data_IF_701075847362
#
_entry.id   IF_701075847362
#
_cell.length_a   1.000
_cell.length_b   1.000
_cell.length_c   1.000
_cell.angle_alpha   90.00
_cell.angle_beta   90.00
_cell.angle_gamma   90.00
#
_symmetry.space_group_name_H-M   'P 1'
#
loop_
_entity.id
_entity.type
_entity.pdbx_description
1 polymer ?
#
# COMPACT_ATOMS: atom_id res chain seq x y z
N UNK A 1 -14.49 0.05 23.68
CA UNK A 1 -13.03 0.86 23.30
C UNK A 1 -14.44 2.26 23.77
N UNK A 2 -13.51 3.04 24.18
CA UNK A 2 -13.69 4.70 24.65
C UNK A 2 -13.45 4.67 23.42
N UNK A 3 -14.95 6.22 22.59
CA UNK A 3 -14.47 6.71 21.64
C UNK A 3 -14.50 8.10 22.30
N UNK A 4 -14.27 9.11 21.74
CA UNK A 4 -14.03 10.60 22.10
C UNK A 4 -15.02 11.13 20.29
N UNK A 5 -15.45 12.03 20.95
CA UNK A 5 -16.37 12.99 20.13
C UNK A 5 -15.54 13.74 18.93
N UNK A 6 -15.41 13.70 18.00
CA UNK A 6 -14.47 14.06 16.59
C UNK A 6 -15.79 14.99 15.63
N UNK A 7 -16.18 16.45 15.38
CA UNK A 7 -16.63 16.65 14.66
C UNK A 7 -15.86 16.97 13.28
N UNK A 8 -16.27 16.94 12.61
CA UNK A 8 -15.83 17.42 11.19
C UNK A 8 -16.82 17.66 9.99
N UNK A 9 -16.10 18.90 9.54
CA UNK A 9 -17.44 19.31 8.20
C UNK A 9 -17.16 18.38 6.95
N UNK A 10 -18.25 18.04 6.65
CA UNK A 10 -18.27 16.73 5.54
C UNK A 10 -19.34 17.31 4.53
N UNK A 11 -18.66 17.54 3.33
CA UNK A 11 -19.76 17.50 2.09
C UNK A 11 -20.83 17.13 2.67
N UNK A 12 -22.70 17.71 2.16
CA UNK A 12 -24.17 17.13 1.82
C UNK A 12 -24.14 15.49 1.59
N UNK A 13 -23.62 15.77 -0.07
CA UNK A 13 -24.00 14.81 -0.81
C UNK A 13 -22.94 13.62 -0.38
N UNK A 14 -21.80 14.08 0.41
CA UNK A 14 -20.79 12.20 1.03
C UNK A 14 -21.71 11.83 2.11
N UNK A 15 -22.03 12.82 3.34
CA UNK A 15 -23.15 12.64 4.41
C UNK A 15 -24.68 11.88 3.81
N UNK A 16 -25.24 11.98 2.50
CA UNK A 16 -26.01 11.26 2.33
C UNK A 16 -26.14 10.15 2.28
N UNK A 17 -24.91 9.83 0.80
CA UNK A 17 -24.05 8.28 0.58
C UNK A 17 -24.16 7.72 1.56
N UNK A 18 -23.40 7.77 2.36
CA UNK A 18 -22.74 7.41 3.57
C UNK A 18 -23.59 6.80 4.47
N UNK A 19 -24.81 7.49 4.58
CA UNK A 19 -25.68 7.45 5.83
C UNK A 19 -26.54 6.02 4.92
N UNK A 20 -26.77 6.18 3.31
CA UNK A 20 -27.54 5.06 2.70
C UNK A 20 -26.84 3.74 2.78
N UNK A 21 -25.55 4.23 2.38
CA UNK A 21 -24.42 2.75 2.74
C UNK A 21 -24.74 2.51 4.14
N UNK A 22 -24.61 3.27 5.23
CA UNK A 22 -24.36 3.09 7.11
C UNK A 22 -26.12 1.77 6.73
N UNK A 23 -27.38 2.52 6.31
CA UNK A 23 -28.22 1.22 6.65
C UNK A 23 -28.25 0.67 5.86
N UNK A 24 -28.32 -0.07 4.30
CA UNK A 24 -27.77 -1.45 4.33
C UNK A 24 -26.88 -2.29 4.42
N UNK A 25 -25.72 -1.56 5.41
CA UNK A 25 -25.13 -2.39 6.12
C UNK A 25 -25.11 -2.35 7.83
N UNK A 26 -26.67 -1.80 8.00
CA UNK A 26 -27.31 -2.27 9.03
C UNK A 26 -26.11 -1.72 10.14
N UNK A 27 -25.46 -0.81 9.94
CA UNK A 27 -24.51 0.29 10.79
C UNK A 27 -24.99 1.64 11.03
N UNK A 28 -23.79 2.53 12.22
CA UNK A 28 -24.22 3.46 12.14
C UNK A 28 -23.16 4.74 11.11
N UNK A 29 -23.43 5.80 10.48
CA UNK A 29 -23.10 6.54 9.67
C UNK A 29 -21.35 6.69 10.26
N UNK A 30 -21.22 6.54 11.73
CA UNK A 30 -19.95 7.46 12.34
C UNK A 30 -19.67 5.96 12.58
N UNK A 31 -19.96 4.67 12.39
CA UNK A 31 -19.27 3.63 12.11
C UNK A 31 -18.67 3.35 10.77
N UNK A 32 -19.22 3.72 10.09
CA UNK A 32 -18.35 3.51 9.08
C UNK A 32 -17.40 4.67 8.54
N UNK A 33 -17.97 5.98 8.92
CA UNK A 33 -16.80 7.02 8.71
C UNK A 33 -15.26 6.17 9.81
N UNK A 34 -15.35 5.94 10.62
CA UNK A 34 -14.27 5.95 11.72
C UNK A 34 -13.98 4.15 10.91
N UNK A 35 -14.04 3.29 10.24
CA UNK A 35 -13.80 2.40 9.65
C UNK A 35 -13.09 3.11 8.38
N UNK A 36 -13.32 3.75 7.84
CA UNK A 36 -13.09 4.56 6.00
C UNK A 36 -11.55 4.96 6.58
N UNK A 37 -11.98 6.27 8.05
CA UNK A 37 -10.30 6.67 8.60
C UNK A 37 -9.58 5.77 8.91
N UNK A 38 -10.12 4.66 9.42
CA UNK A 38 -8.73 3.40 9.89
C UNK A 38 -8.55 3.02 8.52
N UNK A 39 -8.98 2.63 7.68
CA UNK A 39 -8.50 1.89 6.45
C UNK A 39 -7.24 2.71 5.92
N UNK A 40 -7.88 4.11 5.65
CA UNK A 40 -7.02 5.31 4.99
C UNK A 40 -5.51 5.36 6.10
N UNK A 41 -5.46 5.35 6.68
CA UNK A 41 -4.59 5.80 7.90
C UNK A 41 -3.77 5.13 7.76
N UNK A 42 -4.16 3.53 8.01
CA UNK A 42 -3.16 2.26 7.90
C UNK A 42 -2.66 2.24 6.02
N UNK A 43 -3.76 2.60 5.21
CA UNK A 43 -3.00 2.51 4.09
C UNK A 43 -1.65 3.42 3.76
N UNK A 44 -1.93 4.89 5.03
CA UNK A 44 -0.93 5.90 4.22
C UNK A 44 0.71 5.14 5.11
N UNK A 45 0.27 4.76 6.29
CA UNK A 45 1.23 4.10 7.00
C UNK A 45 1.77 3.02 6.48
N UNK A 46 1.22 2.03 6.04
CA UNK A 46 1.85 0.83 4.85
C UNK A 46 2.53 1.62 4.15
N UNK A 47 2.00 2.68 3.24
CA UNK A 47 2.98 3.02 2.21
C UNK A 47 4.08 4.15 2.85
N UNK A 48 3.91 4.64 3.63
CA UNK A 48 5.55 5.04 4.50
C UNK A 48 6.15 4.02 4.81
N UNK A 49 5.95 3.32 5.24
CA UNK A 49 6.92 1.72 5.35
C UNK A 49 7.44 1.48 4.79
N UNK A 50 6.75 1.16 3.59
CA UNK A 50 7.51 1.20 2.32
C UNK A 50 8.48 1.21 1.33
N UNK A 51 8.30 2.88 1.61
CA UNK A 51 9.13 3.48 0.79
C UNK A 51 10.20 3.70 2.22
N UNK A 52 10.25 3.83 3.18
CA UNK A 52 11.37 4.21 4.57
C UNK A 52 12.01 2.57 4.13
N UNK A 53 11.47 1.69 4.15
CA UNK A 53 12.10 0.29 3.76
C UNK A 53 12.92 0.30 2.57
N UNK A 54 12.51 0.40 1.37
CA UNK A 54 12.69 0.80 -0.23
C UNK A 54 14.41 1.49 -0.05
N UNK A 55 14.26 2.85 0.76
CA UNK A 55 15.38 3.55 0.94
C UNK A 55 16.33 3.16 1.50
N UNK A 56 16.06 2.15 2.43
CA UNK A 56 17.29 1.86 3.15
C UNK A 56 17.52 0.17 2.80
N UNK A 57 16.96 -0.56 1.78
CA UNK A 57 17.43 -1.32 0.90
C UNK A 57 18.51 -0.44 -0.09
N UNK A 58 17.91 -0.10 -0.60
CA UNK A 58 18.51 1.42 -1.65
C UNK A 58 20.14 1.31 -1.37
N UNK A 59 20.15 2.16 -0.53
CA UNK A 59 21.52 2.36 0.54
C UNK A 59 22.23 1.91 0.95
N UNK A 60 21.86 0.42 0.63
CA UNK A 60 22.73 -0.77 0.80
C UNK A 60 23.69 -0.91 -0.56
N UNK A 61 22.97 -0.50 -1.79
CA UNK A 61 24.19 -0.16 -2.82
C UNK A 61 24.13 -1.91 -3.95
N UNK A 62 22.70 -2.42 -3.30
CA UNK A 62 22.65 -4.05 -3.45
C UNK A 62 21.32 -4.31 -4.73
N UNK A 63 21.68 -4.60 -6.09
CA UNK A 63 20.51 -4.51 -6.66
C UNK A 63 20.70 -5.65 -7.84
N UNK A 64 19.46 -6.20 -8.31
CA UNK A 64 19.87 -6.86 -9.66
C UNK A 64 19.47 -5.94 -11.31
N UNK A 65 20.77 -6.17 -11.80
CA UNK A 65 20.93 -5.87 -13.10
C UNK A 65 19.39 -5.59 -14.01
N UNK A 66 19.31 -4.29 -14.88
CA UNK A 66 18.54 -4.28 -15.78
C UNK A 66 18.68 -5.55 -16.82
N UNK A 67 18.95 -5.90 -17.17
CA UNK A 67 19.41 -7.15 -18.06
C UNK A 67 19.03 -8.69 -17.51
N UNK A 68 18.91 -8.64 -16.19
CA UNK A 68 18.47 -10.01 -15.53
C UNK A 68 17.06 -9.65 -15.43
N UNK A 69 16.74 -8.63 -14.97
CA UNK A 69 15.24 -8.42 -14.67
C UNK A 69 14.46 -8.56 -15.70
N UNK A 70 14.98 -7.59 -17.32
CA UNK A 70 14.21 -7.70 -18.52
C UNK A 70 13.90 -9.45 -18.96
N UNK A 71 15.80 -10.21 -18.97
CA UNK A 71 15.55 -11.81 -19.12
C UNK A 71 14.39 -12.39 -18.04
N UNK A 72 13.93 -12.22 -16.72
CA UNK A 72 13.23 -12.70 -16.33
C UNK A 72 11.92 -12.79 -16.63
N UNK A 73 11.65 -10.80 -16.47
CA UNK A 73 10.18 -10.71 -17.32
C UNK A 73 9.52 -11.37 -18.60
N UNK A 74 10.84 -11.14 -19.64
CA UNK A 74 10.29 -11.99 -21.12
C UNK A 74 10.08 -12.90 -20.94
N UNK A 75 10.38 -14.24 -19.71
CA UNK A 75 10.45 -15.26 -19.73
C UNK A 75 8.96 -15.94 -19.09
N UNK A 76 8.12 -14.47 -18.63
CA UNK A 76 6.83 -15.01 -17.98
C UNK A 76 5.51 -15.56 -18.90
N UNK A 77 5.10 -16.74 -19.00
CA UNK A 77 4.05 -17.08 -19.22
C UNK A 77 4.82 -17.99 -20.93
N UNK A 78 6.08 -17.94 -20.86
CA UNK A 78 6.65 -18.95 -21.92
C UNK A 78 6.78 -20.72 -20.93
N UNK A 79 6.63 -21.08 -21.68
CA UNK A 79 7.69 -22.74 -21.74
C UNK A 79 9.06 -23.07 -20.45
N UNK A 80 9.64 -21.74 -20.86
CA UNK A 80 11.13 -21.45 -20.12
C UNK A 80 11.20 -20.30 -18.88
N UNK A 81 9.80 -20.39 -18.37
CA UNK A 81 10.10 -18.94 -17.30
C UNK A 81 11.30 -19.51 -16.01
N UNK A 82 11.82 -18.08 -15.98
CA UNK A 82 13.00 -18.21 -15.49
C UNK A 82 12.49 -17.73 -13.91
N UNK A 83 13.40 -18.29 -13.06
CA UNK A 83 13.14 -17.80 -11.20
C UNK A 83 13.48 -16.43 -11.18
N UNK A 84 13.04 -15.89 -9.75
CA UNK A 84 13.13 -14.40 -9.77
C UNK A 84 15.04 -14.26 -9.07
N UNK A 85 15.23 -13.41 -10.12
CA UNK A 85 16.68 -13.04 -10.45
C UNK A 85 17.35 -12.59 -9.19
N UNK A 86 18.71 -13.31 -8.80
CA UNK A 86 19.24 -12.85 -7.43
C UNK A 86 20.12 -11.37 -7.86
N UNK A 87 20.52 -10.70 -6.81
CA UNK A 87 21.41 -9.03 -6.57
C UNK A 87 22.47 -9.72 -7.40
N UNK A 88 23.25 -9.05 -8.71
CA UNK A 88 24.46 -8.78 -8.81
C UNK A 88 25.36 -7.78 -9.12
N UNK A 89 24.38 -6.73 -8.84
CA UNK A 89 24.88 -5.32 -8.47
C UNK A 89 25.65 -5.19 -6.72
N UNK A 90 26.74 -5.02 -6.50
CA UNK A 90 27.23 -4.86 -5.12
C UNK A 90 27.77 -3.59 -4.96
N UNK A 91 27.88 -3.29 -4.24
CA UNK A 91 28.98 -1.57 -3.86
C UNK A 91 29.87 -2.13 -3.65
N UNK A 92 30.71 -1.57 -4.68
CA UNK A 92 31.88 -2.08 -4.28
C UNK A 92 32.80 -1.89 -2.82
N UNK A 93 33.90 -2.75 -2.80
CA UNK A 93 34.51 -2.96 -1.62
C UNK A 93 35.72 -1.69 -1.39
N UNK A 94 34.95 -0.45 -0.86
CA UNK A 94 36.06 0.62 -0.73
C UNK A 94 37.05 0.49 0.91
#
# INVERSE_FOLDING_TARGET
>A
MATIPFSLRIDPEIKAQLTQEAERADRTPSYLANQAIKIFLQAKTAKRKAIDKAVEEADKGIFISEGAVNAWVDSWGTENELPVPEPDIFPDAQ
#
